data_IF_982522057606
#
_entry.id   IF_982522057606
#
_cell.length_a   1.000
_cell.length_b   1.000
_cell.length_c   1.000
_cell.angle_alpha   90.00
_cell.angle_beta   90.00
_cell.angle_gamma   90.00
#
_symmetry.space_group_name_H-M   'P 1'
#
loop_
_entity.id
_entity.type
_entity.pdbx_description
1 polymer ?
#
# COMPACT_ATOMS: atom_id res chain seq x y z
N UNK A 1 43.41 15.02 31.76
CA UNK A 1 41.73 15.43 31.05
C UNK A 1 41.46 13.92 30.04
N UNK A 2 40.56 14.20 29.28
CA UNK A 2 39.69 13.61 28.16
C UNK A 2 39.36 12.23 28.51
N UNK A 3 37.82 12.30 29.42
CA UNK A 3 37.22 11.25 29.07
C UNK A 3 36.69 11.16 27.26
N UNK A 4 36.55 10.82 26.73
CA UNK A 4 36.28 10.17 25.55
C UNK A 4 34.54 9.83 25.93
N UNK A 5 33.57 10.27 25.63
CA UNK A 5 32.04 9.31 25.45
C UNK A 5 31.79 9.35 23.91
N UNK A 6 31.64 8.41 23.50
CA UNK A 6 30.98 8.63 22.14
C UNK A 6 29.94 7.11 22.42
N UNK A 7 28.87 7.26 22.94
CA UNK A 7 27.67 6.62 22.85
C UNK A 7 27.08 6.80 21.27
N UNK A 8 27.43 5.89 20.64
CA UNK A 8 26.41 5.88 19.05
C UNK A 8 25.47 5.29 19.51
N UNK A 9 24.53 5.74 19.74
CA UNK A 9 23.15 5.68 19.71
C UNK A 9 23.03 5.08 18.41
N UNK A 10 22.90 4.16 17.86
CA UNK A 10 22.07 3.14 16.92
C UNK A 10 20.41 2.95 17.16
N UNK A 11 19.95 4.47 16.54
CA UNK A 11 18.56 3.92 17.07
C UNK A 11 18.07 2.74 15.38
N UNK A 12 17.70 1.61 16.00
CA UNK A 12 17.46 1.05 14.53
C UNK A 12 15.61 0.87 14.78
N UNK A 13 15.64 1.54 13.41
CA UNK A 13 14.05 1.75 13.14
C UNK A 13 12.96 0.82 13.04
N UNK A 14 12.24 0.05 14.26
CA UNK A 14 11.15 -0.92 13.60
C UNK A 14 10.60 -0.43 12.70
N UNK A 15 10.80 -0.89 11.41
CA UNK A 15 10.06 -0.27 10.26
C UNK A 15 8.79 -1.30 9.93
N UNK A 16 8.56 -2.14 10.73
CA UNK A 16 7.50 -3.30 10.45
C UNK A 16 6.58 -3.02 11.32
N UNK A 17 5.40 -2.28 11.16
CA UNK A 17 4.27 -1.46 12.06
C UNK A 17 3.72 -0.23 12.09
N UNK A 18 4.61 0.44 11.05
CA UNK A 18 3.88 2.57 11.73
C UNK A 18 3.26 2.31 10.48
N UNK A 19 3.04 1.96 9.16
CA UNK A 19 2.22 2.09 8.81
C UNK A 19 0.92 1.19 8.46
N UNK A 20 0.95 -0.04 9.24
CA UNK A 20 -0.80 -0.06 9.80
C UNK A 20 -1.17 0.53 10.86
N UNK A 21 -0.74 1.15 11.91
CA UNK A 21 -1.59 1.89 12.46
C UNK A 21 -2.21 3.33 12.08
N UNK A 22 -1.42 3.64 10.92
CA UNK A 22 -2.04 4.77 10.05
C UNK A 22 -2.98 4.32 9.00
N UNK A 23 -3.20 3.37 8.69
CA UNK A 23 -4.00 3.09 7.68
C UNK A 23 -5.43 3.26 7.34
N UNK A 24 -6.38 3.16 9.04
CA UNK A 24 -7.53 3.10 9.06
C UNK A 24 -7.80 4.64 9.00
N UNK A 25 -7.25 5.23 9.79
CA UNK A 25 -7.35 6.68 10.18
C UNK A 25 -6.97 7.26 8.43
N UNK A 26 -6.37 6.82 7.66
CA UNK A 26 -6.50 7.23 6.00
C UNK A 26 -7.11 6.86 5.54
N UNK A 27 -7.87 5.96 5.61
CA UNK A 27 -8.80 4.86 4.58
C UNK A 27 -9.94 5.94 4.18
N UNK A 28 -10.11 6.91 4.61
CA UNK A 28 -11.52 7.96 4.44
C UNK A 28 -10.81 9.01 3.06
N UNK A 29 -9.33 9.24 3.28
CA UNK A 29 -9.12 9.87 2.16
C UNK A 29 -8.73 9.12 1.13
N UNK A 30 -7.54 8.34 1.60
CA UNK A 30 -7.83 7.17 0.54
C UNK A 30 -9.22 6.83 -0.03
N UNK A 31 -10.04 6.65 0.14
CA UNK A 31 -11.03 6.51 -0.59
C UNK A 31 -11.79 7.42 -1.20
N UNK A 32 -11.47 8.77 -1.06
CA UNK A 32 -11.47 10.35 -1.80
C UNK A 32 -11.41 10.19 -2.79
N UNK A 33 -9.62 9.74 -3.25
CA UNK A 33 -9.01 9.32 -4.09
C UNK A 33 -9.68 8.27 -5.40
N UNK A 34 -9.74 6.89 -4.33
CA UNK A 34 -10.62 6.16 -5.26
C UNK A 34 -11.82 6.18 -6.30
N UNK A 35 -12.38 7.27 -5.14
CA UNK A 35 -13.67 7.90 -6.23
C UNK A 35 -13.04 8.44 -7.32
N UNK A 36 -12.31 9.54 -7.13
CA UNK A 36 -11.78 10.40 -8.08
C UNK A 36 -11.19 9.65 -9.46
N UNK A 37 -10.94 9.13 -9.03
CA UNK A 37 -9.49 7.55 -9.86
C UNK A 37 -10.76 7.18 -11.08
N UNK A 38 -10.56 7.82 -12.05
CA UNK A 38 -11.55 7.38 -13.21
C UNK A 38 -10.63 6.50 -13.63
N UNK A 39 -11.16 5.62 -15.06
CA UNK A 39 -11.14 4.80 -16.16
C UNK A 39 -9.96 5.44 -16.96
N UNK A 40 -9.70 7.10 -17.23
CA UNK A 40 -8.83 7.42 -18.06
C UNK A 40 -7.88 8.08 -17.06
N UNK A 41 -7.56 8.10 -16.05
CA UNK A 41 -6.55 8.45 -15.28
C UNK A 41 -5.33 8.28 -14.88
N UNK A 42 -5.28 6.67 -15.81
CA UNK A 42 -4.18 6.01 -16.22
C UNK A 42 -3.62 5.89 -14.65
N UNK A 43 -2.38 4.52 -14.48
CA UNK A 43 -1.66 4.60 -13.68
C UNK A 43 -1.12 5.89 -12.90
N UNK A 44 -0.87 6.11 -11.72
CA UNK A 44 -0.30 7.40 -11.21
C UNK A 44 1.37 6.49 -11.12
N UNK A 45 2.19 6.47 -11.52
CA UNK A 45 3.42 5.57 -11.45
C UNK A 45 4.13 6.92 -10.43
N UNK A 46 3.71 7.87 -10.13
CA UNK A 46 4.62 8.88 -8.95
C UNK A 46 4.18 8.62 -7.77
N UNK A 47 4.81 8.73 -6.51
CA UNK A 47 5.09 7.99 -5.37
C UNK A 47 4.16 9.50 -5.07
N UNK A 48 2.69 9.00 -4.31
CA UNK A 48 1.33 10.06 -3.78
C UNK A 48 1.34 9.90 -1.68
N UNK A 49 1.74 10.83 -1.08
CA UNK A 49 1.35 10.82 -0.08
C UNK A 49 -0.30 10.92 0.19
N UNK A 50 -0.78 10.23 0.84
CA UNK A 50 -2.23 10.22 1.25
C UNK A 50 -2.64 9.38 2.38
N UNK A 51 -2.96 10.71 3.67
CA UNK A 51 -3.14 10.73 4.81
C UNK A 51 -1.83 9.77 5.67
N UNK A 52 -0.58 10.39 5.33
CA UNK A 52 0.01 10.45 5.95
C UNK A 52 0.78 8.78 5.72
N UNK A 53 0.73 8.97 4.79
CA UNK A 53 1.14 7.45 4.04
C UNK A 53 1.74 7.66 2.32
N UNK A 54 2.89 6.80 1.88
CA UNK A 54 3.09 7.10 0.95
C UNK A 54 3.13 6.09 0.10
N UNK A 55 2.55 6.37 -1.19
CA UNK A 55 1.89 4.98 -2.26
C UNK A 55 2.81 5.37 -3.30
N UNK A 56 3.61 4.09 -4.41
CA UNK A 56 4.21 4.28 -4.82
C UNK A 56 3.22 4.30 -6.02
N UNK A 57 2.48 3.69 -6.36
CA UNK A 57 1.39 3.74 -7.25
C UNK A 57 -0.21 3.45 -7.19
N UNK A 58 -0.46 3.98 -8.01
CA UNK A 58 -2.60 3.78 -7.47
C UNK A 58 -2.92 3.77 -8.90
N UNK A 59 -4.05 2.62 -9.24
CA UNK A 59 -4.11 2.68 -10.59
C UNK A 59 -5.60 1.60 -10.32
N UNK A 60 -6.47 1.69 -11.68
CA UNK A 60 -7.48 1.18 -11.20
C UNK A 60 -7.56 -0.19 -12.28
N UNK A 61 -8.06 -1.29 -11.82
CA UNK A 61 -8.11 -2.40 -12.56
C UNK A 61 -9.54 -2.99 -12.10
N UNK A 62 -10.54 -2.77 -13.58
CA UNK A 62 -12.00 -2.88 -13.07
C UNK A 62 -12.40 -2.55 -12.29
N UNK A 63 -13.13 -2.30 -11.85
CA UNK A 63 -14.10 -1.56 -10.20
C UNK A 63 -13.27 -1.90 -9.11
N UNK A 64 -11.62 -2.24 -9.10
CA UNK A 64 -11.28 -2.01 -8.40
C UNK A 64 -10.05 -1.02 -8.14
N UNK A 65 -9.94 -0.29 -7.22
CA UNK A 65 -8.25 0.53 -7.31
C UNK A 65 -7.14 0.13 -6.07
N UNK A 66 -5.96 0.38 -6.66
CA UNK A 66 -4.93 -0.14 -5.84
C UNK A 66 -4.30 0.66 -5.28
N UNK A 67 -3.92 0.87 -4.41
CA UNK A 67 -2.63 1.18 -3.44
C UNK A 67 -1.66 0.70 -3.47
N UNK A 68 -0.40 0.81 -4.06
CA UNK A 68 0.94 -0.11 -3.63
C UNK A 68 1.94 0.92 -2.87
N UNK A 69 2.22 0.13 -1.63
CA UNK A 69 3.20 0.96 -0.94
C UNK A 69 4.58 0.91 -0.57
N UNK A 70 5.07 -0.22 -2.03
CA UNK A 70 6.55 -0.35 -1.96
C UNK A 70 6.82 -0.65 -3.48
N UNK A 71 8.24 -0.12 -3.91
CA UNK A 71 8.63 -0.01 -5.40
C UNK A 71 8.76 -1.71 -5.45
N UNK A 72 8.86 -1.68 -7.23
CA UNK A 72 8.66 -3.10 -7.85
C UNK A 72 10.17 -3.18 -7.98
N UNK A 73 11.06 -3.91 -6.73
CA UNK A 73 12.29 -4.38 -6.46
C UNK A 73 12.15 -5.58 -7.25
N UNK A 74 13.65 -5.86 -7.74
CA UNK A 74 13.19 -7.91 -8.19
C UNK A 74 13.91 -8.25 -6.82
N UNK A 75 12.61 -9.19 -7.43
CA UNK A 75 12.46 -10.44 -5.78
C UNK A 75 11.34 -9.95 -4.59
N UNK A 76 10.48 -8.53 -5.01
CA UNK A 76 9.85 -7.98 -3.93
C UNK A 76 8.39 -8.53 -4.49
N UNK A 77 7.71 -9.19 -3.55
CA UNK A 77 6.37 -8.94 -4.25
C UNK A 77 5.58 -7.62 -3.58
N UNK A 78 4.44 -7.21 -4.72
CA UNK A 78 3.95 -5.89 -4.52
C UNK A 78 3.30 -6.04 -3.78
N UNK A 79 2.48 -5.37 -2.22
CA UNK A 79 1.73 -5.44 -1.22
C UNK A 79 1.10 -3.76 -1.23
N UNK A 80 0.06 -3.64 -0.81
CA UNK A 80 -0.75 -2.20 -0.39
C UNK A 80 -2.29 -2.63 0.20
N UNK A 81 -2.85 -2.14 -0.42
CA UNK A 81 -4.76 -2.19 -0.37
C UNK A 81 -5.21 -1.66 -1.72
N UNK A 82 -6.36 -2.87 -1.91
CA UNK A 82 -7.55 -2.41 -2.43
C UNK A 82 -8.64 -1.77 -1.95
N UNK A 83 -9.28 -1.03 -2.79
CA UNK A 83 -10.30 -0.06 -2.80
C UNK A 83 -11.58 -1.38 -3.74
N UNK A 84 -12.19 -2.00 -3.24
CA UNK A 84 -13.57 -2.63 -3.99
C UNK A 84 -14.36 -2.49 -3.64
N UNK A 85 -15.67 -1.72 -3.78
CA UNK A 85 -16.95 -1.22 -3.30
C UNK A 85 -17.85 -2.37 -3.88
N UNK A 86 -17.53 -2.83 -4.73
CA UNK A 86 -18.88 -3.70 -5.38
C UNK A 86 -18.86 -4.68 -4.47
N UNK A 87 -17.97 -5.86 -4.52
CA UNK A 87 -17.96 -6.87 -4.42
C UNK A 87 -16.36 -7.78 -3.55
N UNK A 88 -16.49 -8.29 -2.57
CA UNK A 88 -14.89 -8.95 -2.32
C UNK A 88 -14.08 -8.93 -3.71
N UNK A 89 -12.78 -8.95 -3.21
CA UNK A 89 -11.90 -8.82 -4.67
C UNK A 89 -11.59 -10.52 -4.54
N UNK A 90 -11.52 -10.88 -5.68
CA UNK A 90 -10.96 -12.35 -5.94
C UNK A 90 -9.79 -12.26 -6.94
N UNK A 91 -9.03 -13.47 -6.71
CA UNK A 91 -7.51 -13.64 -7.42
C UNK A 91 -8.08 -14.32 -8.93
N UNK A 92 -7.99 -13.24 -9.24
CA UNK A 92 -8.40 -13.26 -11.10
C UNK A 92 -7.05 -12.90 -11.76
N UNK A 93 -6.08 -12.81 -11.30
CA UNK A 93 -4.72 -12.97 -11.67
C UNK A 93 -3.84 -13.79 -12.73
N UNK A 94 -3.33 -13.48 -13.58
CA UNK A 94 -2.30 -13.85 -14.63
C UNK A 94 -1.85 -15.39 -13.19
N UNK A 95 -2.02 -16.94 -13.99
CA UNK A 95 -1.68 -18.30 -13.41
C UNK A 95 0.11 -18.38 -12.86
N UNK A 96 1.03 -17.27 -13.13
CA UNK A 96 2.62 -16.86 -12.35
C UNK A 96 1.78 -16.15 -11.59
N UNK A 97 0.80 -15.93 -10.92
CA UNK A 97 1.07 -14.71 -9.77
C UNK A 97 -0.24 -15.04 -8.69
N UNK A 98 0.01 -15.61 -7.32
CA UNK A 98 -0.69 -15.40 -6.37
C UNK A 98 -1.56 -14.60 -5.53
N UNK A 99 -2.29 -13.89 -6.24
CA UNK A 99 -3.19 -12.91 -5.14
C UNK A 99 -3.96 -12.87 -3.97
N UNK A 100 -3.55 -12.02 -2.94
CA UNK A 100 -4.01 -12.53 -1.47
C UNK A 100 -4.63 -11.42 -1.55
N UNK A 101 -5.62 -11.37 -0.40
CA UNK A 101 -6.86 -10.15 0.26
C UNK A 101 -7.19 -11.08 1.29
N UNK A 102 -6.63 -9.71 2.03
CA UNK A 102 -7.26 -9.48 3.58
C UNK A 102 -8.36 -8.66 3.94
N UNK A 103 -9.37 -9.13 4.44
CA UNK A 103 -10.30 -7.71 4.82
C UNK A 103 -10.05 -6.62 5.79
N UNK A 104 -10.13 -5.27 5.93
CA UNK A 104 -9.82 -4.93 6.89
C UNK A 104 -11.23 -4.04 7.38
N UNK A 105 -11.88 -3.02 6.43
CA UNK A 105 -13.60 -2.65 6.63
C UNK A 105 -13.82 -2.22 5.72
N UNK A 106 -15.59 -1.89 5.38
CA UNK A 106 -16.21 -1.61 4.50
C UNK A 106 -15.88 -1.78 2.97
N UNK A 107 -15.40 -1.23 2.27
CA UNK A 107 -15.04 -1.79 1.09
C UNK A 107 -13.43 -2.23 0.70
N UNK A 108 -12.36 -2.14 1.70
CA UNK A 108 -11.28 -1.60 1.68
C UNK A 108 -10.54 -3.15 2.23
N UNK A 109 -9.78 -3.76 1.63
CA UNK A 109 -8.96 -4.90 2.06
C UNK A 109 -7.44 -4.74 1.67
N UNK A 110 -6.28 -5.71 2.30
CA UNK A 110 -4.81 -5.21 2.05
C UNK A 110 -4.76 -6.51 1.15
N UNK A 111 -3.54 -6.24 0.38
CA UNK A 111 -3.29 -7.08 -1.15
C UNK A 111 -2.42 -7.21 -1.41
N UNK A 112 -1.89 -8.12 -1.31
CA UNK A 112 -0.36 -9.02 -1.66
C UNK A 112 -0.20 -10.00 -3.11
N UNK A 113 0.61 -10.04 -4.02
CA UNK A 113 1.02 -10.57 -4.83
C UNK A 113 2.13 -11.74 -4.12
N UNK A 114 2.14 -13.11 -5.00
CA UNK A 114 3.07 -14.20 -4.85
C UNK A 114 4.00 -14.61 -6.50
N UNK A 115 5.15 -13.89 -6.92
CA UNK A 115 5.33 -14.78 -8.00
C UNK A 115 6.34 -15.66 -8.37
#
# INVERSE_FOLDING_TARGET
MRKLVACVALASLTSCGHSEERIVPSLAEMEQVARTAGPDDGTTTRPQEIGGIEFQAIYREGDRVYFQVDENGPGVDPYGYVWSPKHAPVDDSNPSVASSFEHIQGPWYRWSDSY
#
